data_IF_667501906626
#
_entry.id   IF_667501906626
#
_cell.length_a   1.000
_cell.length_b   1.000
_cell.length_c   1.000
_cell.angle_alpha   90.00
_cell.angle_beta   90.00
_cell.angle_gamma   90.00
#
_symmetry.space_group_name_H-M   'P 1'
#
loop_
_entity.id
_entity.type
_entity.pdbx_description
1 polymer ?
#
# COMPACT_ATOMS: atom_id res chain seq x y z
N UNK A 1 -3.18 45.46 -24.59
CA UNK A 1 -1.97 44.43 -24.81
C UNK A 1 -2.14 43.69 -23.79
N UNK A 2 -3.13 42.54 -24.29
CA UNK A 2 -3.21 41.03 -23.34
C UNK A 2 -2.11 40.56 -22.43
N UNK A 3 -2.36 40.01 -21.32
CA UNK A 3 -1.57 39.29 -20.67
C UNK A 3 -1.11 37.98 -21.20
N UNK A 4 -0.25 37.75 -21.88
CA UNK A 4 0.26 36.63 -22.27
C UNK A 4 0.27 35.87 -21.01
N UNK A 5 -0.47 34.26 -21.63
CA UNK A 5 -1.05 33.35 -20.73
C UNK A 5 0.70 33.15 -20.13
N UNK A 6 0.77 32.52 -18.60
CA UNK A 6 2.14 31.97 -17.72
C UNK A 6 1.94 31.25 -18.29
N UNK A 7 3.28 30.81 -19.36
CA UNK A 7 3.61 29.17 -19.55
C UNK A 7 3.26 27.94 -18.17
N UNK A 8 2.79 26.91 -18.24
CA UNK A 8 2.24 26.19 -17.31
C UNK A 8 4.00 25.33 -17.62
N UNK A 9 4.51 25.65 -16.16
CA UNK A 9 5.87 25.14 -15.82
C UNK A 9 5.55 23.52 -15.33
N UNK A 10 5.54 22.86 -16.53
CA UNK A 10 5.04 21.28 -16.23
C UNK A 10 6.55 21.09 -16.08
N UNK A 11 6.57 20.95 -14.54
CA UNK A 11 7.83 20.03 -13.96
C UNK A 11 7.73 18.61 -14.85
N UNK A 12 8.86 17.84 -14.87
CA UNK A 12 9.54 16.87 -15.97
C UNK A 12 8.51 15.85 -15.12
N UNK A 13 7.67 14.83 -15.12
CA UNK A 13 7.39 13.59 -14.99
C UNK A 13 8.40 12.88 -14.01
N UNK A 14 7.92 12.45 -13.35
CA UNK A 14 9.00 11.31 -12.20
C UNK A 14 9.13 10.35 -13.51
N UNK A 15 10.51 9.60 -12.93
CA UNK A 15 10.17 8.52 -13.43
C UNK A 15 9.52 7.14 -13.54
N UNK A 16 8.94 7.29 -12.03
CA UNK A 16 7.42 6.76 -11.96
C UNK A 16 6.65 7.00 -12.71
N UNK A 17 5.89 7.97 -12.90
CA UNK A 17 5.13 8.35 -13.81
C UNK A 17 4.86 8.21 -15.02
N UNK A 18 6.27 8.91 -16.05
CA UNK A 18 6.61 8.22 -17.07
C UNK A 18 6.87 6.86 -17.44
N UNK A 19 6.91 5.61 -16.82
CA UNK A 19 7.45 4.58 -16.76
C UNK A 19 6.12 3.55 -16.67
N UNK A 20 4.91 4.20 -16.48
CA UNK A 20 3.21 4.14 -16.29
C UNK A 20 2.35 4.81 -17.70
N UNK A 21 3.16 5.57 -18.01
CA UNK A 21 2.49 6.55 -19.71
C UNK A 21 3.08 5.42 -20.76
N UNK A 22 4.69 4.88 -20.49
CA UNK A 22 5.24 4.57 -21.46
C UNK A 22 4.71 2.96 -21.36
N UNK A 23 3.75 2.27 -19.92
CA UNK A 23 3.39 1.05 -20.09
C UNK A 23 2.28 0.78 -21.25
N UNK A 24 2.18 1.28 -22.55
CA UNK A 24 0.85 0.71 -22.85
C UNK A 24 0.69 -0.73 -22.89
N UNK A 25 0.21 -1.58 -22.15
CA UNK A 25 0.61 -3.07 -22.06
C UNK A 25 -1.04 -3.81 -21.91
N UNK A 26 -0.71 -4.09 -23.42
CA UNK A 26 -1.78 -4.53 -23.75
C UNK A 26 -0.74 -6.32 -24.70
N UNK A 27 -0.56 -6.63 -23.32
CA UNK A 27 0.36 -8.60 -23.53
C UNK A 27 2.04 -8.44 -22.68
N UNK A 28 2.31 -7.17 -22.63
CA UNK A 28 3.82 -7.56 -21.53
C UNK A 28 3.73 -8.97 -20.55
N UNK A 29 4.45 -9.57 -20.79
CA UNK A 29 4.86 -10.64 -19.81
C UNK A 29 5.78 -10.39 -18.48
N UNK A 30 6.25 -9.32 -18.62
CA UNK A 30 7.06 -8.96 -17.55
C UNK A 30 6.42 -8.06 -17.07
N UNK A 31 7.27 -7.73 -16.03
CA UNK A 31 7.27 -6.17 -15.34
C UNK A 31 7.76 -4.91 -15.84
N UNK A 32 7.36 -3.75 -15.36
CA UNK A 32 8.00 -2.40 -16.16
C UNK A 32 9.63 -2.41 -15.65
N UNK A 33 10.53 -2.16 -16.34
CA UNK A 33 11.60 -1.59 -16.10
C UNK A 33 12.10 -0.80 -14.91
N UNK A 34 11.44 -0.13 -15.28
CA UNK A 34 11.27 0.73 -13.28
C UNK A 34 11.02 0.20 -12.19
N UNK A 35 9.82 -0.91 -12.08
CA UNK A 35 9.67 -1.88 -11.06
C UNK A 35 10.62 -2.82 -10.54
N UNK A 36 11.52 -3.55 -12.22
CA UNK A 36 12.76 -4.15 -12.07
C UNK A 36 13.80 -3.62 -11.48
N UNK A 37 13.89 -2.35 -11.88
CA UNK A 37 15.52 -1.71 -11.29
C UNK A 37 15.30 -1.22 -9.92
N UNK A 38 13.89 -0.90 -9.18
CA UNK A 38 13.25 -0.57 -7.90
C UNK A 38 13.70 -2.21 -7.16
N UNK A 39 13.20 -3.39 -7.56
CA UNK A 39 13.30 -4.40 -7.18
C UNK A 39 13.68 -5.34 -7.99
N UNK A 40 14.52 -5.84 -7.94
CA UNK A 40 14.59 -7.16 -9.20
C UNK A 40 14.33 -8.68 -8.49
N UNK A 41 14.25 -8.56 -7.21
CA UNK A 41 13.97 -9.73 -6.75
C UNK A 41 12.12 -9.87 -6.67
N UNK A 42 11.59 -9.12 -6.79
CA UNK A 42 9.98 -8.74 -6.71
C UNK A 42 9.37 -8.72 -7.85
N UNK A 43 10.02 -8.46 -9.13
CA UNK A 43 9.75 -7.73 -10.37
C UNK A 43 10.87 -8.26 -11.62
N UNK A 44 11.44 -8.86 -11.46
CA UNK A 44 12.15 -9.66 -12.71
C UNK A 44 12.15 -11.27 -12.31
N UNK A 45 10.69 -11.73 -12.29
CA UNK A 45 9.96 -13.30 -12.40
C UNK A 45 9.70 -13.13 -13.96
N UNK A 46 9.46 -14.26 -14.10
CA UNK A 46 8.98 -14.39 -15.85
C UNK A 46 7.93 -15.80 -15.66
N UNK A 47 7.66 -15.95 -14.32
CA UNK A 47 6.07 -16.96 -14.43
C UNK A 47 5.61 -15.87 -13.74
N UNK A 48 4.16 -16.08 -13.93
CA UNK A 48 2.96 -15.18 -12.63
C UNK A 48 1.49 -15.73 -12.92
N UNK A 49 0.22 -15.15 -12.26
CA UNK A 49 -0.35 -16.21 -12.48
C UNK A 49 -0.78 -16.85 -10.64
N UNK A 50 0.16 -17.02 -10.22
CA UNK A 50 0.12 -17.47 -8.37
C UNK A 50 -1.14 -17.18 -7.74
N UNK A 51 -1.95 -18.15 -7.25
CA UNK A 51 -3.11 -18.03 -6.46
C UNK A 51 -3.36 -17.01 -5.21
N UNK A 52 -4.08 -16.67 -4.77
CA UNK A 52 -3.31 -15.98 -3.54
C UNK A 52 -3.25 -17.26 -2.56
N UNK A 53 -3.88 -18.57 -2.62
CA UNK A 53 -3.53 -19.64 -1.39
C UNK A 53 -1.90 -19.68 -1.88
N UNK A 54 -0.86 -19.47 -2.98
CA UNK A 54 0.30 -19.75 -3.29
C UNK A 54 1.17 -18.67 -3.19
N UNK A 55 -0.14 -17.54 -2.61
CA UNK A 55 1.15 -16.62 -1.82
C UNK A 55 1.35 -14.73 -3.16
N UNK A 56 0.54 -15.27 -4.26
CA UNK A 56 0.35 -14.27 -4.52
C UNK A 56 2.11 -13.78 -5.60
N UNK A 57 1.99 -13.18 -7.00
CA UNK A 57 3.35 -12.87 -6.99
C UNK A 57 4.25 -12.03 -6.78
N UNK A 58 2.84 -10.53 -6.34
CA UNK A 58 3.77 -9.35 -5.68
C UNK A 58 3.00 -9.08 -4.25
N UNK A 59 3.71 -8.47 -3.67
CA UNK A 59 3.25 -8.30 -2.86
C UNK A 59 4.07 -6.54 -1.97
N UNK A 60 2.85 -5.82 -1.92
CA UNK A 60 2.99 -4.04 -2.10
C UNK A 60 2.74 -3.73 -0.74
N UNK A 61 3.34 -2.87 0.40
CA UNK A 61 2.57 -2.29 1.47
C UNK A 61 2.54 -0.74 1.20
N UNK A 62 1.59 -0.21 1.50
CA UNK A 62 1.12 1.28 1.63
C UNK A 62 0.74 2.04 2.65
N UNK A 63 1.21 2.88 3.15
CA UNK A 63 0.99 3.68 4.49
C UNK A 63 1.02 5.40 4.32
N UNK A 64 0.45 5.71 4.88
CA UNK A 64 0.37 7.23 4.97
C UNK A 64 1.20 8.06 5.96
N UNK A 65 2.46 8.44 6.39
CA UNK A 65 2.78 9.31 7.19
C UNK A 65 2.34 10.66 7.61
N UNK A 66 1.40 11.38 8.63
CA UNK A 66 0.30 12.40 8.63
C UNK A 66 1.93 13.26 9.42
N UNK A 67 3.41 12.73 9.81
CA UNK A 67 4.16 13.86 10.58
C UNK A 67 5.32 14.57 9.24
N UNK A 68 5.25 14.34 7.81
CA UNK A 68 5.81 14.75 6.82
C UNK A 68 5.06 15.83 6.36
N UNK A 69 4.62 17.17 6.85
CA UNK A 69 3.86 18.09 6.54
C UNK A 69 4.86 19.14 6.23
N UNK A 70 4.14 20.42 5.18
CA UNK A 70 4.49 21.46 5.25
C UNK A 70 3.66 22.50 5.67
N UNK A 71 4.44 23.76 6.26
CA UNK A 71 3.33 24.54 7.00
C UNK A 71 3.41 25.80 6.02
N UNK A 72 2.36 26.37 6.00
CA UNK A 72 2.29 27.25 4.51
C UNK A 72 3.11 28.69 4.88
N UNK A 73 3.42 29.26 6.23
CA UNK A 73 4.35 30.18 6.36
C UNK A 73 5.53 29.67 5.59
N UNK A 74 6.44 28.82 5.91
CA UNK A 74 7.45 28.75 5.47
C UNK A 74 7.45 28.92 4.00
N UNK A 75 7.34 28.90 3.58
CA UNK A 75 6.90 29.78 2.02
C UNK A 75 7.75 28.12 1.07
N UNK A 76 7.78 28.45 -0.07
CA UNK A 76 8.23 28.16 -1.69
C UNK A 76 10.22 27.96 -1.55
N UNK A 77 10.65 26.92 -1.75
CA UNK A 77 12.07 27.57 -2.18
C UNK A 77 11.64 28.06 -3.74
N UNK A 78 12.80 28.38 -3.96
CA UNK A 78 12.90 29.31 -5.84
C UNK A 78 12.59 27.64 -6.75
N UNK A 79 12.23 27.80 -7.80
CA UNK A 79 12.01 27.03 -9.00
C UNK A 79 13.20 26.24 -9.22
N UNK A 80 13.40 25.17 -8.93
CA UNK A 80 14.81 24.04 -9.79
C UNK A 80 14.37 23.20 -10.65
N UNK A 81 15.15 22.73 -11.58
CA UNK A 81 14.35 21.91 -12.45
C UNK A 81 14.84 20.08 -11.85
N UNK A 82 14.10 19.36 -11.45
CA UNK A 82 14.51 18.00 -10.60
C UNK A 82 13.41 17.51 -11.17
N UNK A 83 14.45 16.44 -12.10
CA UNK A 83 13.12 14.85 -12.53
C UNK A 83 13.09 13.68 -11.20
N UNK A 84 11.95 13.64 -10.62
CA UNK A 84 11.73 13.17 -9.27
C UNK A 84 12.24 11.29 -10.07
N UNK A 85 12.52 10.02 -8.73
CA UNK A 85 12.18 9.07 -9.59
C UNK A 85 11.01 8.43 -8.95
N UNK A 86 10.20 8.85 -7.54
CA UNK A 86 9.23 8.31 -6.86
C UNK A 86 8.32 8.58 -7.08
N UNK A 87 8.34 9.80 -7.23
CA UNK A 87 6.90 10.81 -6.90
C UNK A 87 5.50 10.91 -7.82
N UNK A 88 4.69 10.19 -7.80
CA UNK A 88 3.51 10.48 -8.41
C UNK A 88 3.09 11.85 -8.47
N UNK A 89 2.49 11.65 -9.91
CA UNK A 89 1.42 12.81 -9.96
C UNK A 89 0.13 13.61 -8.83
N UNK A 90 -0.05 14.49 -8.37
CA UNK A 90 -1.17 14.52 -7.67
C UNK A 90 -2.65 14.74 -8.74
N UNK A 91 -2.23 14.68 -9.70
CA UNK A 91 -3.54 14.43 -10.91
C UNK A 91 -3.97 13.12 -11.13
N UNK A 92 -3.19 12.32 -10.21
CA UNK A 92 -3.52 10.89 -10.56
C UNK A 92 -4.64 10.69 -8.96
N UNK A 93 -4.10 11.14 -8.16
CA UNK A 93 -4.67 10.79 -7.04
C UNK A 93 -6.35 11.70 -7.48
N UNK A 94 -6.55 13.31 -7.60
CA UNK A 94 -7.47 13.90 -8.17
C UNK A 94 -8.30 12.91 -8.85
N UNK A 95 -7.85 12.54 -10.01
CA UNK A 95 -8.38 11.44 -10.77
C UNK A 95 -9.07 10.00 -10.26
N UNK A 96 -8.40 9.60 -9.31
CA UNK A 96 -8.94 8.30 -8.45
C UNK A 96 -9.94 8.76 -7.40
N UNK A 97 -10.08 10.10 -6.71
CA UNK A 97 -10.92 11.14 -6.20
C UNK A 97 -12.17 11.02 -6.42
N UNK A 98 -12.37 11.49 -7.96
CA UNK A 98 -13.19 11.78 -9.16
C UNK A 98 -13.81 10.49 -9.45
N UNK A 99 -13.14 9.72 -9.27
CA UNK A 99 -14.35 8.14 -9.68
C UNK A 99 -14.52 7.63 -8.26
N UNK A 100 -13.97 8.23 -7.09
CA UNK A 100 -14.74 7.58 -5.69
C UNK A 100 -16.38 8.19 -5.53
N UNK A 101 -15.79 9.93 -5.97
CA UNK A 101 -17.01 10.46 -5.86
C UNK A 101 -17.91 10.16 -6.28
N UNK A 102 -17.68 10.05 -7.70
CA UNK A 102 -18.49 10.01 -8.66
C UNK A 102 -19.74 7.95 -8.72
N UNK A 103 -19.01 7.18 -8.34
CA UNK A 103 -19.04 5.73 -7.97
C UNK A 103 -19.82 5.67 -7.07
N UNK A 104 -19.69 6.44 -5.68
CA UNK A 104 -19.84 6.34 -4.32
C UNK A 104 -21.79 6.88 -3.99
N UNK A 105 -22.37 7.28 -5.55
CA UNK A 105 -23.35 7.77 -5.24
C UNK A 105 -24.54 6.38 -6.08
N UNK A 106 -23.40 5.46 -6.54
CA UNK A 106 -24.49 4.21 -7.38
C UNK A 106 -23.68 3.12 -6.72
N UNK A 107 -23.28 2.05 -6.07
CA UNK A 107 -22.98 0.82 -6.06
C UNK A 107 -22.39 -0.05 -7.08
N UNK A 108 -22.05 -0.57 -7.17
CA UNK A 108 -22.54 -1.57 -8.59
C UNK A 108 -21.82 -2.90 -8.16
N UNK A 109 -21.43 -3.04 -7.27
CA UNK A 109 -21.13 -4.83 -6.79
C UNK A 109 -21.84 -4.88 -5.28
N UNK A 110 -21.69 -6.04 -5.17
CA UNK A 110 -21.66 -6.56 -3.46
C UNK A 110 -20.55 -7.10 -3.14
N UNK A 111 -20.47 -6.85 -1.58
CA UNK A 111 -18.82 -6.76 -0.97
C UNK A 111 -18.95 -8.60 -1.06
N UNK A 112 -17.71 -9.47 -1.07
CA UNK A 112 -17.77 -10.75 -1.34
C UNK A 112 -16.56 -11.03 -0.47
N UNK A 113 -16.26 -10.29 0.28
CA UNK A 113 -14.54 -10.99 1.51
C UNK A 113 -15.44 -11.16 3.15
N UNK A 114 -16.67 -11.99 2.50
CA UNK A 114 -17.06 -12.70 3.90
C UNK A 114 -16.80 -12.01 5.76
N UNK A 115 -16.38 -10.96 5.61
CA UNK A 115 -16.42 -10.26 7.00
C UNK A 115 -17.87 -9.74 7.01
N UNK A 116 -18.92 -9.76 8.22
CA UNK A 116 -20.10 -8.77 8.70
C UNK A 116 -19.76 -7.32 7.83
N UNK A 117 -21.15 -6.95 7.47
CA UNK A 117 -20.87 -5.30 7.09
C UNK A 117 -21.19 -4.90 8.55
N UNK A 118 -21.84 -4.70 9.52
CA UNK A 118 -21.58 -4.13 10.84
C UNK A 118 -20.35 -4.09 11.33
N UNK A 119 -19.44 -5.02 11.09
CA UNK A 119 -17.67 -5.32 11.62
C UNK A 119 -17.11 -4.11 10.82
N UNK A 120 -17.23 -4.27 9.47
CA UNK A 120 -16.85 -3.52 8.75
C UNK A 120 -17.13 -2.47 9.06
N UNK A 121 -18.25 -1.83 9.19
CA UNK A 121 -18.93 -0.43 9.74
C UNK A 121 -18.08 -0.02 10.98
N UNK A 122 -18.22 -0.77 12.01
CA UNK A 122 -17.40 -0.75 12.91
C UNK A 122 -15.70 -0.26 12.96
N UNK A 123 -15.50 -1.23 12.24
CA UNK A 123 -13.61 -0.80 11.90
C UNK A 123 -13.55 0.57 10.79
N UNK A 124 -14.45 0.85 10.19
CA UNK A 124 -14.62 2.60 9.81
C UNK A 124 -14.30 3.28 10.91
N UNK A 125 -15.86 3.35 11.65
CA UNK A 125 -15.85 4.36 12.52
C UNK A 125 -14.81 4.38 13.74
N UNK A 126 -14.13 3.34 14.02
CA UNK A 126 -12.88 2.91 14.92
C UNK A 126 -11.49 3.87 14.32
N UNK A 127 -11.26 3.61 12.99
CA UNK A 127 -10.36 4.59 12.10
C UNK A 127 -10.80 5.68 12.02
N UNK A 128 -12.03 6.34 11.63
CA UNK A 128 -12.51 7.79 11.91
C UNK A 128 -12.43 8.37 13.12
N UNK A 129 -12.68 7.84 14.55
CA UNK A 129 -12.27 8.48 15.68
C UNK A 129 -11.32 8.66 15.90
N UNK A 130 -9.92 7.64 15.30
CA UNK A 130 -8.57 7.59 15.46
C UNK A 130 -8.06 8.90 14.70
N UNK A 131 -8.67 9.00 13.56
CA UNK A 131 -7.86 9.86 12.47
C UNK A 131 -8.70 11.47 12.71
N UNK A 132 -9.86 11.48 13.42
CA UNK A 132 -10.32 12.78 13.34
C UNK A 132 -9.86 13.59 14.62
N UNK A 133 -9.46 12.77 15.78
CA UNK A 133 -9.43 13.31 16.88
C UNK A 133 -7.80 13.81 16.54
N UNK A 134 -6.89 13.24 15.45
CA UNK A 134 -5.59 13.90 14.83
C UNK A 134 -6.19 15.61 14.33
N UNK A 135 -7.32 15.05 13.28
CA UNK A 135 -7.72 15.92 12.27
C UNK A 135 -7.60 17.65 13.09
N UNK A 136 -8.68 17.54 14.65
CA UNK A 136 -9.40 18.54 14.95
C UNK A 136 -8.59 19.44 15.97
N UNK A 137 -7.01 19.33 15.69
CA UNK A 137 -5.83 20.54 16.10
C UNK A 137 -5.23 20.99 14.90
N UNK A 138 -5.52 20.66 13.25
CA UNK A 138 -4.40 21.36 12.62
C UNK A 138 -5.02 21.71 11.39
N UNK A 139 -6.02 21.99 11.07
CA UNK A 139 -6.60 22.02 9.91
C UNK A 139 -6.38 23.29 8.88
N UNK A 140 -5.83 24.39 9.80
CA UNK A 140 -5.46 25.96 9.34
C UNK A 140 -3.71 26.38 8.83
N UNK A 141 -3.02 25.19 9.60
CA UNK A 141 -2.25 25.69 9.02
C UNK A 141 -0.96 24.98 7.90
N UNK A 142 -1.36 23.65 7.55
CA UNK A 142 -0.28 23.03 6.57
C UNK A 142 -1.01 22.88 5.34
N UNK A 143 -0.46 23.16 4.78
CA UNK A 143 -0.69 23.02 2.72
C UNK A 143 -0.27 21.69 2.47
N UNK A 144 0.47 21.09 3.28
CA UNK A 144 1.07 19.70 2.89
C UNK A 144 0.22 19.07 4.10
N UNK A 145 -0.63 17.83 4.28
CA UNK A 145 -0.76 16.90 5.47
C UNK A 145 -0.31 16.00 5.70
N UNK A 146 0.40 15.41 4.98
CA UNK A 146 1.59 14.34 4.94
C UNK A 146 1.79 13.83 3.66
N UNK A 147 2.61 12.71 3.55
CA UNK A 147 3.15 11.50 2.60
C UNK A 147 2.60 10.38 2.88
N UNK A 148 1.92 9.74 1.11
CA UNK A 148 1.71 8.74 1.66
C UNK A 148 3.08 7.91 0.40
N UNK A 149 3.53 6.41 0.59
CA UNK A 149 4.04 5.34 -0.19
C UNK A 149 3.83 4.41 -0.01
N UNK A 150 4.38 4.07 -1.30
CA UNK A 150 4.19 2.16 -1.43
C UNK A 150 5.42 1.72 -1.54
N UNK A 151 5.62 0.60 -1.43
CA UNK A 151 6.96 -0.06 -1.02
C UNK A 151 6.64 -1.85 -1.14
N UNK A 152 7.86 -2.62 -1.97
CA UNK A 152 7.92 -4.07 -2.63
C UNK A 152 7.92 -4.75 -0.89
N UNK A 153 7.70 -6.16 -0.94
CA UNK A 153 7.90 -6.94 0.39
C UNK A 153 9.34 -6.59 0.87
N UNK A 154 10.00 -6.06 0.18
CA UNK A 154 11.55 -6.15 0.84
C UNK A 154 11.78 -4.47 1.78
N UNK A 155 10.56 -4.10 1.33
CA UNK A 155 10.68 -2.71 2.19
C UNK A 155 11.11 -1.57 1.06
N UNK A 156 11.42 -1.90 -0.11
CA UNK A 156 12.14 -1.04 -0.88
C UNK A 156 11.07 0.42 -1.82
N UNK A 157 11.37 1.15 -1.64
CA UNK A 157 10.46 2.24 -2.32
C UNK A 157 10.02 1.90 -3.57
N UNK A 158 8.62 2.09 -4.15
CA UNK A 158 8.35 1.98 -5.30
C UNK A 158 7.51 3.48 -6.20
N UNK A 159 7.03 3.61 -5.38
CA UNK A 159 6.50 5.40 -4.99
C UNK A 159 5.98 6.09 -4.25
N UNK A 160 6.10 7.32 -4.24
CA UNK A 160 5.23 8.29 -3.05
C UNK A 160 4.36 9.22 -3.75
N UNK A 161 3.26 9.62 -2.93
CA UNK A 161 2.51 10.75 -2.71
C UNK A 161 2.61 11.82 -1.92
N UNK A 162 2.34 13.11 -2.39
CA UNK A 162 2.35 14.59 -1.13
C UNK A 162 0.84 14.24 -0.94
N UNK A 163 0.46 14.40 0.34
CA UNK A 163 -0.85 14.22 0.64
C UNK A 163 -1.53 15.83 0.96
N UNK A 164 -2.22 16.76 0.46
CA UNK A 164 -2.74 17.67 0.46
C UNK A 164 -4.21 18.29 1.01
N UNK A 165 -5.20 17.50 0.67
CA UNK A 165 -6.19 17.33 1.55
C UNK A 165 -6.72 16.47 2.53
N UNK A 166 -7.90 16.52 3.06
CA UNK A 166 -8.42 15.91 4.42
C UNK A 166 -9.57 14.58 3.67
N UNK A 167 -9.40 14.75 2.26
CA UNK A 167 -10.70 13.56 1.89
C UNK A 167 -10.00 12.67 2.48
N UNK A 168 -10.86 11.21 1.59
CA UNK A 168 -11.06 9.99 1.59
C UNK A 168 -9.67 9.17 1.54
N UNK A 169 -9.23 8.77 2.75
CA UNK A 169 -7.29 8.65 2.29
C UNK A 169 -7.26 7.39 1.52
N UNK A 170 -8.58 6.19 1.36
CA UNK A 170 -7.94 4.62 0.49
C UNK A 170 -7.61 5.65 -0.70
N UNK A 171 -7.98 6.98 -1.28
CA UNK A 171 -7.96 6.96 -2.60
C UNK A 171 -6.27 7.27 -2.74
N UNK A 172 -5.57 7.56 -1.59
CA UNK A 172 -3.62 7.15 -2.10
C UNK A 172 -3.75 5.44 -2.33
N UNK A 173 -4.00 4.98 -1.53
CA UNK A 173 -4.03 3.62 -1.65
C UNK A 173 -4.44 2.98 -3.34
N UNK A 174 -5.79 3.09 -3.35
CA UNK A 174 -6.29 2.40 -4.60
C UNK A 174 -5.11 3.82 -6.19
N UNK A 175 -5.03 4.47 -6.12
CA UNK A 175 -4.75 5.52 -7.05
C UNK A 175 -2.87 4.67 -6.76
N UNK A 176 -2.37 4.14 -5.80
CA UNK A 176 -0.84 3.33 -6.37
C UNK A 176 -0.92 2.17 -6.66
N UNK A 177 -1.84 1.40 -6.09
CA UNK A 177 -2.07 0.08 -7.13
C UNK A 177 -2.52 0.23 -8.25
N UNK A 178 -3.71 1.37 -8.85
CA UNK A 178 -3.67 1.34 -9.94
C UNK A 178 -2.47 1.88 -11.09
N UNK A 179 -1.57 2.54 -10.39
CA UNK A 179 -0.18 2.72 -11.20
C UNK A 179 0.14 1.77 -11.30
N UNK A 180 0.66 0.91 -9.89
CA UNK A 180 1.11 -0.51 -10.25
C UNK A 180 0.81 -1.44 -10.99
N UNK A 181 -0.53 -1.48 -11.57
CA UNK A 181 -1.33 -2.55 -12.50
C UNK A 181 -0.69 -2.24 -13.68
N UNK A 182 -0.23 -0.62 -13.59
CA UNK A 182 -0.14 -0.39 -15.73
C UNK A 182 1.37 -1.08 -15.78
N UNK A 183 1.97 -1.13 -14.67
CA UNK A 183 3.13 -1.99 -14.88
C UNK A 183 3.31 -3.10 -14.83
N UNK A 184 2.23 -3.92 -14.37
CA UNK A 184 2.60 -5.02 -14.96
C UNK A 184 1.71 -5.98 -15.30
N UNK A 185 2.40 -7.46 -15.93
CA UNK A 185 1.81 -8.29 -16.56
C UNK A 185 0.57 -8.34 -16.15
N UNK A 186 -0.67 -9.07 -16.91
CA UNK A 186 -2.21 -8.68 -16.78
C UNK A 186 -2.21 -10.23 -15.79
N UNK A 187 -0.74 -11.12 -15.68
CA UNK A 187 -1.47 -12.51 -14.96
C UNK A 187 -0.96 -12.54 -13.51
N UNK A 188 0.14 -11.39 -13.50
CA UNK A 188 0.27 -10.68 -12.13
C UNK A 188 -0.59 -10.82 -11.27
N UNK A 189 -0.84 -11.61 -10.21
CA UNK A 189 -1.31 -11.29 -8.66
C UNK A 189 -0.82 -10.44 -7.46
N UNK A 190 -1.43 -9.81 -6.89
CA UNK A 190 -0.67 -8.71 -6.36
C UNK A 190 -1.44 -8.72 -4.73
N UNK A 191 -1.11 -8.78 -3.65
CA UNK A 191 -0.90 -9.01 -2.07
C UNK A 191 -0.57 -7.05 -1.85
N UNK A 192 -1.86 -6.65 -1.48
CA UNK A 192 -1.24 -5.56 -1.06
C UNK A 192 -2.05 -5.09 0.36
N UNK A 193 -0.83 -4.86 1.57
CA UNK A 193 -0.66 -4.52 2.49
C UNK A 193 -1.35 -3.06 3.20
N UNK A 194 -2.31 -2.65 3.83
CA UNK A 194 -2.92 -1.64 3.94
C UNK A 194 -3.46 -1.59 5.81
N UNK A 195 -3.53 -0.34 6.07
CA UNK A 195 -3.85 -0.33 7.57
C UNK A 195 -5.66 -0.16 7.83
N UNK A 196 -6.23 -0.02 6.93
CA UNK A 196 -7.43 -0.15 5.97
C UNK A 196 -8.01 -0.85 5.06
N UNK A 197 -6.97 -2.31 4.68
CA UNK A 197 -7.46 -3.06 3.45
C UNK A 197 -8.73 -3.48 3.91
N UNK A 198 -9.13 -3.68 4.50
CA UNK A 198 -10.87 -4.49 4.97
C UNK A 198 -11.80 -3.12 4.37
N UNK A 199 -11.45 -2.16 4.64
CA UNK A 199 -12.97 -1.05 4.28
C UNK A 199 -12.16 -0.66 3.09
N UNK A 200 -10.87 -0.78 2.13
CA UNK A 200 -10.63 -0.64 0.57
C UNK A 200 -10.69 -1.59 0.10
N UNK A 201 -10.37 -2.68 0.22
CA UNK A 201 -11.55 -3.77 -0.48
C UNK A 201 -12.95 -3.86 -0.49
N UNK A 202 -13.52 -3.56 0.51
CA UNK A 202 -14.99 -3.29 0.56
C UNK A 202 -15.69 -2.01 -0.75
N UNK A 203 -14.96 -0.64 -0.44
CA UNK A 203 -15.04 0.36 -1.46
C UNK A 203 -14.67 -0.15 -2.45
N UNK A 204 -13.38 -1.19 -3.12
CA UNK A 204 -13.18 -1.18 -4.70
C UNK A 204 -14.56 -2.36 -4.67
N UNK A 205 -14.87 -3.45 -4.21
CA UNK A 205 -16.02 -4.68 -4.65
C UNK A 205 -17.14 -3.93 -4.68
N UNK A 206 -17.41 -2.70 -4.14
CA UNK A 206 -18.85 -1.80 -4.33
C UNK A 206 -18.76 -0.88 -5.54
N UNK A 207 -17.70 -0.25 -5.62
CA UNK A 207 -17.61 0.87 -6.52
C UNK A 207 -16.78 0.53 -8.36
N UNK A 208 -15.77 -0.56 -8.44
CA UNK A 208 -15.23 -0.81 -9.67
C UNK A 208 -14.44 0.02 -9.95
N UNK A 209 -13.48 0.81 -9.15
CA UNK A 209 -12.97 2.05 -9.22
C UNK A 209 -11.49 1.55 -10.07
N UNK A 210 -11.24 0.11 -9.81
CA UNK A 210 -10.20 -0.16 -10.81
C UNK A 210 -9.74 -0.51 -12.04
N UNK A 211 -8.58 -0.82 -12.73
CA UNK A 211 -8.93 -1.14 -13.99
C UNK A 211 -9.94 -3.05 -14.47
N UNK A 212 -10.18 -2.90 -15.38
CA UNK A 212 -11.13 -4.09 -15.76
C UNK A 212 -10.34 -5.23 -15.80
N UNK A 213 -10.63 -6.01 -14.68
CA UNK A 213 -9.69 -7.90 -14.17
C UNK A 213 -8.66 -7.13 -13.36
N UNK A 214 -8.16 -6.38 -13.13
CA UNK A 214 -7.38 -6.43 -11.97
C UNK A 214 -7.54 -6.43 -10.78
N UNK A 215 -9.05 -5.91 -10.67
CA UNK A 215 -9.60 -6.54 -8.88
C UNK A 215 -9.58 -8.08 -8.71
N UNK A 216 -9.51 -8.60 -10.12
CA UNK A 216 -10.18 -9.87 -9.68
C UNK A 216 -8.28 -10.44 -8.83
N UNK A 217 -7.68 -10.50 -9.26
CA UNK A 217 -5.93 -10.31 -9.21
C UNK A 217 -5.19 -9.64 -7.64
N UNK A 218 -5.92 -8.59 -7.30
CA UNK A 218 -5.87 -8.22 -6.32
C UNK A 218 -6.70 -8.57 -4.90
N UNK A 219 -5.49 -8.79 -3.80
CA UNK A 219 -6.44 -8.95 -2.52
C UNK A 219 -5.34 -7.92 -1.55
N UNK A 220 -6.46 -7.36 -0.34
CA UNK A 220 -6.29 -6.69 0.48
C UNK A 220 -5.76 -7.26 1.44
N UNK A 221 -4.46 -7.00 1.98
CA UNK A 221 -4.33 -7.52 3.86
C UNK A 221 -4.51 -6.14 4.79
N UNK A 222 -4.70 -6.81 5.80
CA UNK A 222 -4.12 -5.51 6.94
C UNK A 222 -2.43 -6.28 7.47
N UNK A 223 -1.87 -5.03 7.67
CA UNK A 223 -0.23 -5.30 8.41
C UNK A 223 -0.20 -6.05 9.68
N UNK A 224 0.59 -6.53 9.76
CA UNK A 224 0.25 -7.88 10.91
C UNK A 224 -0.01 -6.84 12.57
N UNK A 225 0.73 -5.90 12.78
CA UNK A 225 0.80 -5.14 14.12
C UNK A 225 -0.87 -4.51 13.97
N UNK A 226 -1.00 -3.92 12.86
CA UNK A 226 -2.14 -3.03 12.42
C UNK A 226 -3.57 -4.09 12.91
N UNK A 227 -3.67 -5.47 12.16
CA UNK A 227 -4.79 -6.35 12.50
C UNK A 227 -5.70 -6.51 14.08
N UNK A 228 -4.66 -5.96 14.66
CA UNK A 228 -4.72 -6.31 15.88
C UNK A 228 -6.05 -4.86 16.55
N UNK A 229 -6.20 -3.74 15.61
CA UNK A 229 -6.91 -2.65 15.47
C UNK A 229 -8.77 -3.08 15.45
N UNK A 230 -8.24 -4.15 14.47
CA UNK A 230 -9.79 -4.35 13.72
C UNK A 230 -10.70 -5.20 14.36
N UNK A 231 -12.22 -5.49 14.00
CA UNK A 231 -12.98 -6.58 14.53
C UNK A 231 -12.43 -8.03 14.03
N UNK A 232 -12.60 -9.16 15.07
CA UNK A 232 -11.92 -10.02 15.31
C UNK A 232 -12.69 -11.02 13.75
N UNK A 233 -13.35 -10.59 13.06
CA UNK A 233 -14.29 -11.49 12.24
C UNK A 233 -13.33 -10.74 10.91
N UNK A 234 -12.74 -10.10 10.97
CA UNK A 234 -11.70 -8.87 10.06
C UNK A 234 -10.82 -9.08 10.49
N UNK A 235 -10.41 -9.48 11.37
CA UNK A 235 -8.76 -10.33 11.46
C UNK A 235 -8.43 -11.90 10.80
N UNK A 236 -9.48 -12.30 10.67
CA UNK A 236 -9.88 -13.66 10.27
C UNK A 236 -9.58 -13.66 8.73
N UNK A 237 -10.03 -12.64 8.30
CA UNK A 237 -10.34 -12.51 6.80
C UNK A 237 -9.21 -12.03 6.63
N UNK A 238 -8.37 -10.74 7.46
CA UNK A 238 -7.63 -10.20 6.35
C UNK A 238 -6.06 -9.88 6.90
N UNK A 239 -6.12 -10.54 8.30
CA UNK A 239 -4.51 -10.78 8.37
C UNK A 239 -3.86 -11.97 8.01
N UNK A 240 -2.47 -11.17 8.03
CA UNK A 240 -1.46 -11.91 7.08
C UNK A 240 -1.21 -13.30 7.96
N UNK A 241 -1.05 -13.64 9.07
CA UNK A 241 -1.24 -14.77 10.10
C UNK A 241 -2.39 -15.83 9.59
N UNK A 242 -3.53 -15.22 9.36
CA UNK A 242 -4.65 -15.91 9.32
C UNK A 242 -4.94 -16.25 7.97
N UNK A 243 -4.87 -15.40 7.07
CA UNK A 243 -5.00 -15.39 5.75
C UNK A 243 -3.97 -16.62 4.51
N UNK A 244 -4.29 -17.22 4.12
CA UNK A 244 -3.62 -18.34 3.36
C UNK A 244 -2.76 -17.78 2.25
N UNK A 245 -1.53 -18.16 2.40
CA UNK A 245 -0.48 -17.41 1.29
C UNK A 245 -0.12 -16.83 1.57
N UNK A 246 -0.10 -15.89 2.68
CA UNK A 246 1.06 -14.73 2.97
C UNK A 246 2.12 -14.59 3.69
N UNK A 247 2.42 -15.74 3.77
CA UNK A 247 3.62 -17.04 4.71
C UNK A 247 3.71 -15.62 6.36
N UNK A 248 5.03 -15.33 6.20
CA UNK A 248 5.57 -14.58 6.85
C UNK A 248 5.46 -13.35 6.83
N UNK A 249 4.78 -13.15 5.63
CA UNK A 249 4.83 -11.56 5.42
C UNK A 249 4.33 -10.60 6.50
N UNK A 250 4.49 -9.58 7.03
CA UNK A 250 4.16 -8.64 7.97
C UNK A 250 3.27 -7.32 7.29
N UNK A 251 3.84 -6.77 6.11
CA UNK A 251 3.03 -5.57 5.91
C UNK A 251 3.83 -4.43 6.56
N UNK A 252 4.71 -4.68 7.50
CA UNK A 252 5.39 -3.84 8.31
C UNK A 252 6.80 -2.79 7.74
N UNK A 253 6.51 -2.72 6.42
CA UNK A 253 7.51 -2.32 5.58
C UNK A 253 7.81 -0.85 5.49
N UNK A 254 6.60 -0.23 5.38
CA UNK A 254 6.29 1.46 5.85
C UNK A 254 6.50 1.79 6.53
N UNK A 255 6.03 1.81 8.33
CA UNK A 255 7.02 2.46 8.77
C UNK A 255 8.25 2.68 9.69
N UNK A 256 8.34 1.25 8.73
CA UNK A 256 10.24 1.46 8.79
C UNK A 256 11.14 1.99 7.87
N UNK A 257 10.59 2.62 6.71
CA UNK A 257 10.70 3.75 6.34
C UNK A 257 10.38 4.97 6.65
N UNK A 258 9.25 5.15 7.73
CA UNK A 258 9.30 6.24 7.98
C UNK A 258 10.00 6.61 9.15
N UNK A 259 10.48 5.14 9.66
CA UNK A 259 11.55 5.98 10.85
C UNK A 259 12.99 6.04 10.35
N UNK A 260 13.17 5.68 9.28
CA UNK A 260 14.51 6.23 8.51
C UNK A 260 14.05 7.35 8.00
N UNK A 261 13.01 7.80 7.77
CA UNK A 261 12.88 9.41 7.16
C UNK A 261 12.50 10.90 8.45
N UNK A 262 12.39 9.74 9.42
CA UNK A 262 12.31 10.84 10.66
C UNK A 262 13.22 12.20 10.91
N UNK A 263 14.49 11.51 10.60
CA UNK A 263 15.33 12.79 10.77
C UNK A 263 15.25 13.92 9.12
N UNK A 264 14.53 14.22 8.71
CA UNK A 264 13.61 15.01 7.73
C UNK A 264 12.67 15.75 7.82
N UNK A 265 11.64 15.08 8.88
CA UNK A 265 10.56 15.96 9.61
C UNK A 265 11.38 17.36 10.05
N UNK A 266 11.82 18.28 10.36
CA UNK A 266 12.52 19.25 11.11
C UNK A 266 13.23 20.17 9.97
N UNK A 267 13.77 19.45 8.80
CA UNK A 267 14.73 19.99 8.20
C UNK A 267 13.54 20.31 6.63
N UNK A 268 12.70 20.04 6.65
CA UNK A 268 11.70 20.17 5.29
C UNK A 268 11.13 21.30 5.38
N UNK A 269 11.52 22.27 5.45
CA UNK A 269 11.01 23.55 5.40
C UNK A 269 9.64 24.01 4.90
N UNK A 270 10.54 23.97 3.41
CA UNK A 270 10.41 24.73 2.06
C UNK A 270 9.75 23.36 1.20
N UNK A 271 8.11 23.82 0.61
CA UNK A 271 7.53 22.80 -0.01
C UNK A 271 8.35 22.60 -1.12
N UNK A 272 8.47 22.47 -1.77
CA UNK A 272 9.47 21.98 -3.40
C UNK A 272 10.48 21.73 -3.09
N UNK A 273 11.34 21.88 -2.22
CA UNK A 273 12.85 20.96 -1.77
C UNK A 273 12.68 20.17 -0.38
N UNK A 274 11.01 20.07 -0.39
CA UNK A 274 10.83 19.06 1.13
C UNK A 274 10.91 17.38 0.21
N UNK A 275 10.00 17.75 -1.37
CA UNK A 275 9.35 16.63 -2.03
C UNK A 275 10.71 16.26 -2.74
N UNK A 276 11.99 16.99 -3.10
CA UNK A 276 13.19 16.39 -4.19
C UNK A 276 13.98 15.90 -2.29
N UNK A 277 14.22 15.96 -1.29
CA UNK A 277 14.71 15.88 -0.49
C UNK A 277 14.20 14.67 0.30
N UNK A 278 12.84 14.35 0.00
CA UNK A 278 12.12 13.07 0.20
C UNK A 278 13.00 11.88 -0.69
N UNK A 279 12.75 12.25 -1.77
CA UNK A 279 12.46 11.58 -2.87
C UNK A 279 14.32 11.26 -3.36
N UNK A 280 15.29 12.21 -3.26
CA UNK A 280 16.53 11.76 -2.99
C UNK A 280 16.88 10.68 -1.65
N UNK A 281 16.14 10.85 -0.42
CA UNK A 281 16.48 10.29 0.43
C UNK A 281 15.83 8.78 0.22
N UNK A 282 14.99 8.66 -0.61
CA UNK A 282 14.20 7.16 -0.81
C UNK A 282 15.18 6.45 -1.46
N UNK A 283 15.80 7.29 -2.69
CA UNK A 283 16.91 6.53 -3.77
C UNK A 283 17.74 6.41 -2.54
N UNK A 284 18.91 6.65 -1.89
CA UNK A 284 19.64 5.91 -1.14
C UNK A 284 19.20 5.04 -0.14
N UNK A 285 17.77 5.29 0.43
CA UNK A 285 17.47 4.09 0.92
C UNK A 285 17.23 3.21 0.44
N UNK A 286 16.27 2.84 -0.82
CA UNK A 286 16.24 1.62 -2.26
C UNK A 286 17.56 1.13 -2.14
N UNK A 287 18.57 1.91 -3.03
CA UNK A 287 19.72 1.30 -2.77
C UNK A 287 20.37 0.36 -2.03
N UNK A 288 20.97 0.85 -0.76
CA UNK A 288 21.04 0.77 0.33
C UNK A 288 19.86 -1.22 0.62
N UNK A 289 19.13 -1.21 0.32
CA UNK A 289 18.39 -2.05 1.13
C UNK A 289 18.47 -3.10 -0.59
N UNK A 290 18.47 -2.78 -1.44
CA UNK A 290 19.01 -3.54 -2.52
C UNK A 290 20.39 -4.10 -2.54
N UNK A 291 21.19 -3.65 -2.11
CA UNK A 291 22.78 -3.85 -1.67
C UNK A 291 22.79 -5.09 -0.40
N UNK A 292 21.49 -4.71 0.36
CA UNK A 292 21.53 -6.11 1.84
C UNK A 292 20.42 -6.57 1.24
N UNK A 293 19.99 -7.11 -0.14
CA UNK A 293 18.86 -8.13 -0.21
C UNK A 293 19.38 -9.53 0.13
N UNK A 294 20.67 -10.13 0.09
CA UNK A 294 21.24 -11.69 0.09
C UNK A 294 21.56 -11.61 1.93
N UNK A 295 21.87 -9.82 2.59
CA UNK A 295 21.56 -10.28 4.16
C UNK A 295 19.79 -10.36 4.53
N UNK A 296 19.25 -9.56 4.14
CA UNK A 296 17.88 -10.06 4.55
C UNK A 296 17.29 -11.68 3.97
N UNK A 297 17.48 -11.77 2.42
CA UNK A 297 17.14 -13.37 2.36
C UNK A 297 17.94 -14.32 3.52
N UNK A 298 19.07 -13.82 3.90
CA UNK A 298 19.71 -15.08 4.97
C UNK A 298 19.02 -14.83 6.24
N UNK A 299 18.69 -13.57 6.46
CA UNK A 299 17.92 -13.59 8.04
C UNK A 299 16.68 -14.36 7.83
N UNK A 300 15.72 -14.33 7.31
CA UNK A 300 14.53 -14.48 6.57
C UNK A 300 14.49 -16.13 6.67
N UNK A 301 15.24 -16.22 5.89
CA UNK A 301 15.49 -18.00 5.86
C UNK A 301 15.95 -19.34 7.33
N UNK A 302 16.82 -18.21 7.96
CA UNK A 302 16.88 -18.57 9.71
C UNK A 302 15.17 -18.35 10.98
N UNK A 303 15.04 -16.98 10.19
CA UNK A 303 13.49 -17.26 11.39
C UNK A 303 12.33 -17.75 10.60
N UNK A 304 12.41 -18.06 9.01
CA UNK A 304 11.64 -19.59 8.90
C UNK A 304 11.75 -20.63 9.44
N UNK A 305 13.42 -21.27 9.73
CA UNK A 305 13.62 -22.00 10.37
C UNK A 305 13.26 -22.15 11.82
N UNK A 306 13.63 -21.26 12.04
CA UNK A 306 13.21 -20.73 13.97
C UNK A 306 11.79 -21.12 14.51
N UNK A 307 10.94 -20.46 13.58
CA UNK A 307 9.76 -20.70 13.75
C UNK A 307 8.84 -21.89 13.44
N UNK A 308 9.46 -22.62 12.42
CA UNK A 308 9.12 -23.88 11.59
C UNK A 308 8.93 -25.03 13.02
N UNK A 309 10.51 -24.48 13.57
CA UNK A 309 10.74 -25.51 14.27
C UNK A 309 9.96 -25.59 15.72
N UNK A 310 9.81 -24.49 16.43
CA UNK A 310 8.73 -23.57 17.11
C UNK A 310 7.15 -24.39 16.93
N UNK A 311 6.50 -23.77 15.70
CA UNK A 311 5.34 -24.20 15.76
C UNK A 311 5.39 -25.91 15.90
N UNK A 312 6.24 -26.63 15.51
CA UNK A 312 6.50 -28.54 15.38
C UNK A 312 6.32 -28.62 16.51
N UNK A 313 7.15 -27.94 17.86
CA UNK A 313 6.70 -27.96 19.11
C UNK A 313 6.05 -28.20 19.54
N UNK A 314 5.20 -26.63 19.32
CA UNK A 314 3.98 -26.11 19.73
C UNK A 314 2.71 -27.65 19.25
N UNK A 315 2.30 -27.84 18.03
CA UNK A 315 1.48 -29.15 17.21
C UNK A 315 2.09 -30.33 17.80
N UNK A 316 3.21 -30.68 18.73
CA UNK A 316 3.76 -31.84 19.18
C UNK A 316 3.24 -31.92 20.83
N UNK A 317 3.16 -30.90 21.25
CA UNK A 317 2.73 -30.43 22.56
C UNK A 317 0.88 -30.74 22.69
N UNK A 318 0.74 -29.72 21.79
CA UNK A 318 -1.04 -29.87 21.73
C UNK A 318 -1.26 -31.39 21.93
N UNK A 319 -0.90 -33.00 21.61
CA UNK A 319 -1.40 -33.59 21.64
C UNK A 319 -2.70 -34.35 20.11
N UNK A 320 -2.82 -32.93 19.56
CA UNK A 320 -3.53 -33.51 18.53
C UNK A 320 -2.72 -33.48 17.10
N UNK A 321 -3.84 -34.25 16.20
CA UNK A 321 -3.25 -34.58 14.87
C UNK A 321 -3.26 -33.13 14.10
N UNK A 322 -2.35 -32.77 13.26
CA UNK A 322 -2.82 -31.37 12.11
C UNK A 322 -4.01 -31.38 11.18
N UNK A 323 -4.71 -32.69 11.23
CA UNK A 323 -6.01 -32.82 10.43
C UNK A 323 -7.26 -32.01 11.43
N UNK A 324 -7.45 -32.42 12.63
CA UNK A 324 -8.23 -32.37 13.68
C UNK A 324 -7.94 -30.59 13.84
N UNK A 325 -6.73 -30.29 13.90
CA UNK A 325 -6.48 -28.68 14.71
C UNK A 325 -6.96 -27.60 12.95
N UNK A 326 -6.60 -28.29 11.92
CA UNK A 326 -7.69 -27.29 10.63
C UNK A 326 -8.85 -27.77 10.81
N UNK A 327 -9.54 -28.97 10.94
CA UNK A 327 -10.88 -28.74 11.31
C UNK A 327 -11.51 -27.83 12.27
N UNK A 328 -11.12 -28.28 13.18
CA UNK A 328 -10.99 -27.42 14.38
C UNK A 328 -11.23 -25.64 13.98
N UNK A 329 -10.03 -24.91 13.58
CA UNK A 329 -9.99 -23.86 13.14
C UNK A 329 -10.74 -23.76 11.58
N UNK A 330 -11.50 -24.43 10.53
CA UNK A 330 -12.17 -24.26 10.23
C UNK A 330 -13.91 -23.97 10.29
N UNK A 331 -13.94 -25.02 11.61
CA UNK A 331 -15.53 -24.74 12.44
C UNK A 331 -15.14 -23.54 13.11
N UNK A 332 -14.27 -23.23 13.56
CA UNK A 332 -14.32 -21.92 14.40
C UNK A 332 -14.19 -20.41 13.48
N UNK A 333 -13.92 -20.32 12.32
CA UNK A 333 -13.74 -19.90 11.35
C UNK A 333 -15.32 -19.76 10.50
N UNK A 334 -16.11 -20.39 10.04
CA UNK A 334 -17.54 -20.67 9.85
C UNK A 334 -18.17 -20.38 11.06
N UNK A 335 -18.05 -20.81 12.19
CA UNK A 335 -18.58 -19.56 13.12
C UNK A 335 -18.50 -18.50 13.38
N UNK A 336 -18.01 -18.12 13.32
CA UNK A 336 -17.15 -16.68 13.74
C UNK A 336 -17.79 -15.68 12.39
N UNK A 337 -17.68 -16.21 11.09
CA UNK A 337 -18.21 -15.56 9.95
C UNK A 337 -19.34 -15.90 9.55
N UNK A 338 -20.47 -16.60 9.80
CA UNK A 338 -21.73 -16.81 9.58
C UNK A 338 -22.36 -15.86 10.24
N UNK A 339 -23.08 -14.77 9.46
CA UNK A 339 -24.09 -13.58 10.30
C UNK A 339 -24.95 -14.13 11.46
N UNK A 340 -24.69 -13.74 12.32
CA UNK A 340 -25.71 -13.68 13.73
C UNK A 340 -27.22 -12.99 13.31
#
# INVERSE_FOLDING_TARGET
MSPTAAAASSIPFSRAEESAAAANNTGSTRCSEYLVSCCGMCFNDTQYGRSVEEGCDIHVGGDANFSQRHNFVAGDSPPFQYRGVYQLSPDRVAAMEARLNAAGKRPSGRYKGGVPDEDLDACADSHTAGSSAKEKVKGDRFDDKGVFALICRHGIPLCFMNITDAGEGQKYMLAAVEWLSEQLPNRATVAAYYDVGCITDRTRQLYDVLPAGFGDRLVFVTSAMHSYAHQWTCQIVYSPRMKKGMGLTDGEGVERLWSALRMLIPKLRARRRRLVLLDRQLQRLGRRMRQNLGKWVRRRRKAITDKAQKATTQLVKSGHARRYLRSQWEEQRQAELSIR
#
